data_IF_837370180590
#
_entry.id   IF_837370180590
#
_cell.length_a   1.000
_cell.length_b   1.000
_cell.length_c   1.000
_cell.angle_alpha   90.00
_cell.angle_beta   90.00
_cell.angle_gamma   90.00
#
_symmetry.space_group_name_H-M   'P 1'
#
loop_
_entity.id
_entity.type
_entity.pdbx_description
1 polymer ?
#
# COMPACT_ATOMS: atom_id res chain seq x y z
N UNK A 1 37.65 -45.77 -41.86
CA UNK A 1 37.89 -44.70 -41.27
C UNK A 1 37.25 -43.50 -41.25
N UNK A 2 36.21 -43.74 -42.37
CA UNK A 2 35.22 -42.24 -42.29
C UNK A 2 34.11 -42.06 -41.27
N UNK A 3 33.37 -43.60 -40.57
CA UNK A 3 32.40 -43.24 -39.52
C UNK A 3 32.98 -42.52 -38.29
N UNK A 4 34.23 -42.76 -38.09
CA UNK A 4 34.75 -41.99 -36.93
C UNK A 4 34.66 -40.02 -36.99
N UNK A 5 35.07 -39.70 -38.39
CA UNK A 5 35.10 -38.52 -38.79
C UNK A 5 33.29 -37.86 -39.34
N UNK A 6 32.33 -38.53 -39.50
CA UNK A 6 30.86 -38.32 -39.33
C UNK A 6 30.40 -38.26 -38.17
N UNK A 7 30.57 -38.87 -36.89
CA UNK A 7 30.75 -38.99 -35.38
C UNK A 7 31.53 -37.66 -34.91
N UNK A 8 32.59 -36.92 -35.66
CA UNK A 8 33.12 -36.09 -34.79
C UNK A 8 32.04 -34.73 -35.24
N UNK A 9 31.87 -34.85 -36.66
CA UNK A 9 31.22 -33.50 -37.11
C UNK A 9 29.69 -33.78 -36.43
N UNK A 10 29.09 -34.23 -36.27
CA UNK A 10 27.28 -34.37 -35.50
C UNK A 10 27.38 -33.91 -34.04
N UNK A 11 28.89 -34.39 -33.49
CA UNK A 11 29.20 -33.77 -31.77
C UNK A 11 29.37 -32.41 -32.30
N UNK A 12 30.31 -31.84 -32.69
CA UNK A 12 30.53 -30.19 -33.32
C UNK A 12 29.38 -29.49 -33.02
N UNK A 13 28.14 -30.36 -34.02
CA UNK A 13 27.38 -29.85 -34.25
C UNK A 13 26.05 -29.61 -33.02
N UNK A 14 26.36 -30.41 -32.51
CA UNK A 14 25.49 -30.57 -30.96
C UNK A 14 26.18 -29.36 -30.00
N UNK A 15 27.37 -29.65 -29.98
CA UNK A 15 28.35 -28.67 -28.47
C UNK A 15 27.64 -27.50 -29.83
N UNK A 16 27.85 -27.18 -30.75
CA UNK A 16 27.46 -25.03 -31.46
C UNK A 16 25.88 -24.94 -30.97
N UNK A 17 24.94 -26.01 -31.17
CA UNK A 17 23.45 -25.90 -30.86
C UNK A 17 23.22 -25.87 -29.42
N UNK A 18 23.79 -26.73 -28.29
CA UNK A 18 23.96 -26.23 -26.91
C UNK A 18 24.64 -25.05 -26.10
N UNK A 19 25.54 -24.63 -27.02
CA UNK A 19 25.94 -23.09 -26.78
C UNK A 19 24.88 -21.88 -27.20
N UNK A 20 24.74 -21.96 -28.31
CA UNK A 20 23.57 -20.75 -28.74
C UNK A 20 22.22 -20.87 -27.80
N UNK A 21 21.76 -21.97 -27.47
CA UNK A 21 20.82 -22.21 -26.64
C UNK A 21 21.13 -21.44 -25.27
N UNK A 22 22.01 -21.65 -24.86
CA UNK A 22 22.63 -21.23 -23.75
C UNK A 22 22.96 -19.98 -23.35
N UNK A 23 23.44 -18.86 -24.87
CA UNK A 23 23.45 -17.85 -24.56
C UNK A 23 22.31 -17.15 -24.90
N UNK A 24 21.13 -17.81 -25.93
CA UNK A 24 19.84 -17.27 -25.71
C UNK A 24 18.90 -17.26 -24.49
N UNK A 25 19.41 -17.89 -23.83
CA UNK A 25 18.55 -18.27 -22.29
C UNK A 25 19.40 -16.94 -21.75
N UNK A 26 21.08 -16.66 -21.54
CA UNK A 26 21.46 -15.36 -21.13
C UNK A 26 20.77 -14.52 -21.67
N UNK A 27 20.53 -13.88 -22.38
CA UNK A 27 19.71 -12.38 -23.33
C UNK A 27 18.51 -12.11 -23.03
N UNK A 28 18.14 -13.58 -22.47
CA UNK A 28 16.25 -13.55 -22.32
C UNK A 28 16.12 -12.95 -20.81
N UNK A 29 17.46 -13.29 -20.01
CA UNK A 29 17.56 -13.21 -18.81
C UNK A 29 17.90 -12.12 -18.54
N UNK A 30 18.78 -11.60 -19.49
CA UNK A 30 19.36 -10.05 -19.33
C UNK A 30 18.33 -9.23 -19.22
N UNK A 31 17.78 -9.27 -20.75
CA UNK A 31 16.48 -8.57 -21.04
C UNK A 31 15.30 -8.48 -19.91
N UNK A 32 14.98 -9.58 -19.22
CA UNK A 32 14.05 -9.63 -18.32
C UNK A 32 14.58 -8.51 -17.05
N UNK A 33 16.06 -8.73 -16.67
CA UNK A 33 16.40 -7.89 -15.45
C UNK A 33 16.80 -6.70 -16.22
N UNK A 34 16.70 -6.29 -17.37
CA UNK A 34 16.67 -5.12 -17.65
C UNK A 34 15.34 -3.93 -17.88
N UNK A 35 13.98 -4.72 -18.12
CA UNK A 35 13.12 -4.37 -18.08
C UNK A 35 12.68 -4.40 -16.89
N UNK A 36 13.49 -5.02 -15.49
CA UNK A 36 12.79 -5.29 -14.09
C UNK A 36 13.12 -4.01 -13.17
N UNK A 37 14.30 -3.06 -14.29
CA UNK A 37 14.97 -1.72 -13.77
C UNK A 37 13.97 -0.87 -14.36
N UNK A 38 12.80 -0.60 -13.57
CA UNK A 38 12.29 0.26 -13.41
C UNK A 38 11.88 1.13 -12.32
N UNK A 39 13.21 2.34 -12.70
CA UNK A 39 12.55 3.50 -11.64
C UNK A 39 12.23 3.25 -9.91
N UNK A 40 13.46 2.82 -9.40
CA UNK A 40 13.78 2.97 -7.75
C UNK A 40 14.32 4.32 -7.63
N UNK A 41 13.70 5.27 -7.08
CA UNK A 41 14.63 6.78 -6.94
C UNK A 41 15.25 6.31 -5.64
N UNK A 42 15.34 5.55 -4.47
CA UNK A 42 16.45 5.12 -3.88
C UNK A 42 16.67 3.80 -3.78
N UNK A 43 18.33 3.50 -3.37
CA UNK A 43 18.83 2.44 -3.33
C UNK A 43 18.67 1.39 -2.08
N UNK A 44 17.74 1.69 -1.68
CA UNK A 44 17.10 0.68 -0.50
C UNK A 44 16.15 -0.74 -1.93
N UNK A 45 16.97 -2.09 -1.60
CA UNK A 45 16.54 -3.17 -2.33
C UNK A 45 14.95 -2.86 -2.70
N UNK A 46 14.83 -2.85 -3.80
CA UNK A 46 13.20 -3.16 -5.02
C UNK A 46 12.85 -4.39 -4.12
N UNK A 47 12.13 -4.36 -3.27
CA UNK A 47 11.15 -5.55 -2.97
C UNK A 47 10.88 -6.72 -4.14
N UNK A 48 11.67 -7.35 -4.70
CA UNK A 48 10.62 -8.07 -6.02
C UNK A 48 9.35 -8.66 -5.39
N UNK A 49 8.67 -8.19 -6.75
CA UNK A 49 7.51 -8.66 -6.73
C UNK A 49 7.01 -9.96 -7.20
N UNK A 50 6.41 -10.65 -6.40
CA UNK A 50 6.46 -12.32 -6.63
C UNK A 50 5.43 -12.48 -8.17
N UNK A 51 5.38 -13.52 -8.27
CA UNK A 51 4.19 -14.02 -9.48
C UNK A 51 2.84 -13.88 -9.51
N UNK A 52 2.31 -13.88 -8.42
CA UNK A 52 0.79 -13.10 -7.99
C UNK A 52 0.91 -11.83 -7.98
N UNK A 53 1.99 -10.76 -8.35
CA UNK A 53 1.87 -9.82 -8.46
C UNK A 53 2.07 -8.81 -7.39
N UNK A 54 2.53 -9.33 -5.89
CA UNK A 54 2.04 -9.33 -4.49
C UNK A 54 3.81 -8.93 -3.88
N UNK A 55 4.39 -8.89 -2.69
CA UNK A 55 5.25 -8.59 -1.75
C UNK A 55 5.58 -9.75 -1.13
N UNK A 56 6.17 -10.96 -1.68
CA UNK A 56 6.14 -12.52 -0.73
C UNK A 56 4.55 -12.85 0.54
N UNK A 57 3.16 -12.08 -1.07
CA UNK A 57 1.91 -12.12 0.57
C UNK A 57 1.29 -10.80 1.20
N UNK A 58 2.66 -9.87 0.87
CA UNK A 58 2.35 -8.56 1.72
C UNK A 58 1.74 -7.79 0.96
N UNK A 59 0.87 -6.85 0.92
CA UNK A 59 0.23 -5.78 0.09
C UNK A 59 1.07 -5.33 0.08
N UNK A 60 1.66 -4.41 1.12
CA UNK A 60 3.32 -3.37 0.65
C UNK A 60 4.77 -3.79 1.44
N UNK A 61 6.04 -3.57 1.06
CA UNK A 61 6.70 -4.35 1.61
C UNK A 61 6.66 -3.41 3.23
N UNK A 62 7.35 -4.45 3.90
CA UNK A 62 7.54 -4.15 5.42
C UNK A 62 7.40 -3.18 5.48
N UNK A 63 8.97 -2.34 5.47
CA UNK A 63 9.95 -0.42 5.71
C UNK A 63 8.04 0.19 5.35
N UNK A 64 7.37 0.17 4.14
CA UNK A 64 6.32 1.38 3.61
C UNK A 64 5.21 0.87 5.01
N UNK A 65 4.95 -0.71 4.85
CA UNK A 65 3.77 -0.89 6.03
C UNK A 65 4.17 -0.20 7.55
N UNK A 66 5.36 0.04 7.99
CA UNK A 66 5.79 0.40 8.88
C UNK A 66 5.48 2.06 9.10
N UNK A 67 5.72 2.72 7.91
CA UNK A 67 5.61 3.86 8.13
C UNK A 67 4.28 4.62 7.91
N UNK A 68 3.40 3.45 7.21
CA UNK A 68 1.62 3.69 7.54
C UNK A 68 1.39 3.65 9.18
N UNK A 69 2.15 2.62 9.55
CA UNK A 69 1.84 2.32 11.29
C UNK A 69 1.79 3.35 11.95
N UNK A 70 3.11 3.90 11.99
CA UNK A 70 3.59 5.26 12.77
C UNK A 70 2.85 6.31 12.48
N UNK A 71 1.96 6.80 11.23
CA UNK A 71 1.26 7.50 10.76
C UNK A 71 0.00 7.43 10.95
N UNK A 72 -0.46 6.52 11.25
CA UNK A 72 -1.89 5.57 11.63
C UNK A 72 -2.19 6.06 13.57
N UNK A 73 -0.79 6.57 14.62
CA UNK A 73 -1.07 7.12 15.46
C UNK A 73 -1.35 9.03 15.80
N UNK A 74 -1.52 9.46 14.44
CA UNK A 74 -2.46 10.12 14.27
C UNK A 74 -3.87 10.26 15.19
N UNK A 75 -4.37 9.67 15.03
CA UNK A 75 -5.80 9.13 14.72
C UNK A 75 -5.74 9.69 16.85
N UNK A 76 -4.99 9.51 17.23
CA UNK A 76 -4.94 9.17 18.75
C UNK A 76 -5.22 10.60 18.95
N UNK A 77 -4.60 11.77 18.98
CA UNK A 77 -5.09 13.12 19.14
C UNK A 77 -5.84 13.51 18.62
N UNK A 78 -6.71 13.15 17.60
CA UNK A 78 -8.01 13.98 16.96
C UNK A 78 -8.89 12.92 17.96
N UNK A 79 -8.79 11.35 18.33
CA UNK A 79 -9.81 11.02 19.30
C UNK A 79 -10.17 11.76 20.65
N UNK A 80 -8.57 12.21 21.15
CA UNK A 80 -8.51 13.03 22.63
C UNK A 80 -8.73 14.29 22.04
N UNK A 81 -9.30 14.77 20.72
CA UNK A 81 -9.60 15.98 20.70
C UNK A 81 -11.32 16.15 20.44
N UNK A 82 -11.69 14.79 20.07
CA UNK A 82 -13.53 14.33 20.32
C UNK A 82 -13.99 14.21 21.86
N UNK A 83 -13.01 13.38 22.51
CA UNK A 83 -13.59 13.86 23.89
C UNK A 83 -13.36 15.17 24.95
N UNK A 84 -12.39 15.88 24.27
CA UNK A 84 -12.20 17.58 25.27
C UNK A 84 -13.41 18.20 24.49
N UNK A 85 -14.19 17.97 23.27
CA UNK A 85 -15.33 18.47 22.86
C UNK A 85 -16.82 17.68 23.12
N UNK A 86 -16.85 17.06 23.98
CA UNK A 86 -17.51 15.80 24.43
C UNK A 86 -17.88 14.94 23.23
N UNK A 87 -17.15 14.39 22.09
CA UNK A 87 -17.93 13.79 21.26
C UNK A 87 -17.67 12.42 21.48
N UNK A 88 -18.05 11.68 22.71
CA UNK A 88 -17.42 10.67 23.55
C UNK A 88 -17.60 8.89 21.89
N UNK A 89 -18.91 9.14 21.47
CA UNK A 89 -19.07 7.89 20.69
C UNK A 89 -18.10 8.29 19.63
N UNK A 90 -17.98 8.92 19.04
CA UNK A 90 -17.07 9.76 17.69
C UNK A 90 -15.54 9.44 18.35
N UNK A 91 -14.95 9.77 19.33
CA UNK A 91 -13.89 9.51 20.00
C UNK A 91 -13.58 8.17 20.22
N UNK A 92 -14.43 7.36 20.58
CA UNK A 92 -14.17 5.69 20.71
C UNK A 92 -14.10 5.04 19.43
N UNK A 93 -15.00 5.60 18.23
CA UNK A 93 -15.00 5.38 17.08
C UNK A 93 -13.42 5.57 16.29
N UNK A 94 -13.05 6.59 16.73
CA UNK A 94 -11.49 7.21 16.68
C UNK A 94 -10.58 6.20 16.80
N UNK A 95 -10.72 5.36 18.35
CA UNK A 95 -9.93 4.94 19.41
C UNK A 95 -9.84 3.52 18.43
N UNK A 96 -10.99 3.03 17.85
CA UNK A 96 -11.52 1.55 17.23
C UNK A 96 -10.32 1.80 16.36
N UNK A 97 -10.73 2.74 15.64
CA UNK A 97 -10.16 2.77 13.87
C UNK A 97 -8.41 2.70 13.96
N UNK A 98 -7.62 3.28 15.21
CA UNK A 98 -6.35 3.52 15.50
C UNK A 98 -5.85 2.25 15.76
N UNK A 99 -7.14 1.23 16.55
CA UNK A 99 -6.61 -0.22 17.07
C UNK A 99 -6.34 -1.07 15.95
N UNK A 100 -7.30 -1.08 14.86
CA UNK A 100 -7.70 -2.05 13.78
C UNK A 100 -6.23 -1.36 12.33
N UNK A 101 -6.22 -0.37 12.79
CA UNK A 101 -4.90 0.09 11.78
C UNK A 101 -3.92 -0.60 12.27
N UNK A 102 -3.31 -0.32 13.34
CA UNK A 102 -2.26 -0.88 13.91
C UNK A 102 -1.52 -1.97 14.11
N UNK A 103 -2.89 -3.22 14.45
CA UNK A 103 -3.02 -4.83 14.28
C UNK A 103 -3.00 -4.48 12.81
N UNK A 104 -3.37 -4.42 11.78
CA UNK A 104 -2.87 -4.72 10.74
C UNK A 104 -1.44 -4.36 10.36
N UNK A 105 -1.68 -2.92 10.02
CA UNK A 105 -0.11 -2.41 9.35
C UNK A 105 1.22 -2.59 10.52
N UNK A 106 1.31 -3.48 11.17
CA UNK A 106 2.29 -3.84 11.98
C UNK A 106 2.83 -5.41 10.95
N UNK A 107 1.52 -6.01 10.34
CA UNK A 107 2.23 -7.17 9.23
C UNK A 107 1.29 -6.88 8.58
N UNK A 108 1.59 -6.46 7.26
CA UNK A 108 0.04 -5.96 5.91
C UNK A 108 0.27 -7.06 5.31
N UNK A 109 -0.45 -8.37 5.60
CA UNK A 109 -0.89 -9.64 5.16
C UNK A 109 -1.92 -9.60 4.21
N UNK A 110 -1.82 -9.61 2.66
CA UNK A 110 -2.83 -9.29 1.79
C UNK A 110 -4.20 -10.23 1.93
N UNK A 111 -4.24 -11.03 2.05
CA UNK A 111 -4.86 -12.56 2.51
C UNK A 111 -4.94 -12.71 4.14
N UNK A 112 -5.58 -11.45 4.76
CA UNK A 112 -6.10 -11.64 6.24
C UNK A 112 -6.59 -11.12 6.75
N UNK A 113 -7.63 -11.92 8.00
CA UNK A 113 -8.85 -11.45 8.63
C UNK A 113 -8.58 -9.77 9.40
N UNK A 114 -7.23 -9.61 9.62
CA UNK A 114 -7.13 -8.32 10.21
C UNK A 114 -7.36 -7.56 9.37
N UNK A 115 -6.79 -7.55 7.57
CA UNK A 115 -6.84 -6.55 6.89
C UNK A 115 -8.44 -6.23 6.68
N UNK A 116 -9.12 -7.49 6.38
CA UNK A 116 -10.79 -7.17 6.19
C UNK A 116 -11.41 -6.62 7.10
N UNK A 117 -10.84 -6.56 8.67
CA UNK A 117 -11.64 -6.33 9.90
C UNK A 117 -11.35 -4.75 10.25
N UNK A 118 -10.34 -4.31 9.31
CA UNK A 118 -9.55 -3.19 9.56
C UNK A 118 -10.39 -2.20 8.40
N UNK A 119 -10.68 -2.91 7.60
CA UNK A 119 -11.33 -2.08 6.65
C UNK A 119 -12.71 -1.94 6.06
N UNK A 120 -13.30 -2.89 7.13
CA UNK A 120 -14.49 -2.57 7.44
C UNK A 120 -14.96 -1.51 8.68
N UNK A 121 -14.38 -2.04 9.77
CA UNK A 121 -14.02 -1.04 11.05
C UNK A 121 -14.13 0.51 10.23
N UNK A 122 -12.65 1.04 9.09
CA UNK A 122 -12.66 2.14 9.07
C UNK A 122 -13.88 2.72 7.93
N UNK A 123 -14.38 1.49 7.26
CA UNK A 123 -15.54 2.21 6.57
C UNK A 123 -16.85 2.74 7.52
N UNK A 124 -16.80 1.10 8.54
CA UNK A 124 -18.23 2.21 9.71
C UNK A 124 -18.11 3.42 9.97
N UNK A 125 -16.44 4.27 10.72
CA UNK A 125 -16.24 4.64 11.27
C UNK A 125 -16.59 6.02 10.44
N UNK A 126 -16.21 5.76 9.54
CA UNK A 126 -16.19 6.65 8.04
C UNK A 126 -18.10 6.90 7.85
N UNK A 127 -18.77 5.71 7.68
CA UNK A 127 -19.94 6.30 7.88
C UNK A 127 -20.89 7.06 9.06
N UNK A 128 -20.49 6.79 9.81
CA UNK A 128 -20.56 7.83 11.35
C UNK A 128 -20.48 8.92 11.13
N UNK A 129 -19.37 9.34 10.98
CA UNK A 129 -18.81 10.36 10.88
C UNK A 129 -19.23 11.19 9.94
N UNK A 130 -19.50 10.68 8.30
CA UNK A 130 -19.83 11.45 7.66
C UNK A 130 -21.66 11.72 7.78
N UNK A 131 -22.44 10.64 8.51
CA UNK A 131 -23.38 11.01 9.36
C UNK A 131 -23.61 12.49 10.00
N UNK A 132 -22.75 12.20 11.25
CA UNK A 132 -22.62 13.36 11.92
C UNK A 132 -22.65 15.06 11.15
N UNK A 133 -21.46 14.95 10.01
CA UNK A 133 -20.81 15.99 9.56
C UNK A 133 -21.87 16.54 8.70
N UNK A 134 -23.31 16.11 8.54
CA UNK A 134 -24.73 16.49 8.03
C UNK A 134 -25.42 16.91 9.19
N UNK A 135 -25.27 17.63 10.04
CA UNK A 135 -25.60 17.81 11.64
C UNK A 135 -24.58 18.98 12.54
N UNK A 136 -23.50 18.50 12.20
CA UNK A 136 -22.58 19.95 12.60
C UNK A 136 -22.25 21.10 11.58
N UNK A 137 -22.05 22.37 11.90
CA UNK A 137 -21.93 23.53 11.65
C UNK A 137 -20.44 23.08 10.69
N UNK A 138 -19.64 22.93 11.52
CA UNK A 138 -18.26 22.58 10.73
C UNK A 138 -18.36 21.04 9.42
N UNK A 139 -19.30 20.62 9.03
CA UNK A 139 -19.52 19.48 8.13
C UNK A 139 -18.56 19.77 7.49
N UNK A 140 -19.32 20.99 6.18
CA UNK A 140 -18.89 21.09 4.84
C UNK A 140 -16.93 20.74 4.80
N UNK A 141 -16.50 21.35 5.97
CA UNK A 141 -14.49 20.77 6.32
C UNK A 141 -14.63 19.76 6.36
N UNK A 142 -15.29 19.08 6.93
CA UNK A 142 -14.70 17.30 7.63
C UNK A 142 -15.20 16.77 6.05
N UNK A 143 -16.36 17.54 5.11
CA UNK A 143 -16.65 16.57 3.80
C UNK A 143 -15.22 16.75 2.81
N UNK A 144 -14.76 18.38 2.52
CA UNK A 144 -13.76 18.47 1.73
C UNK A 144 -12.55 17.68 2.07
N UNK A 145 -11.91 17.77 3.60
CA UNK A 145 -10.60 17.09 4.05
C UNK A 145 -10.81 15.54 3.23
N UNK A 146 -12.25 14.72 3.83
CA UNK A 146 -12.61 13.23 3.28
C UNK A 146 -12.50 13.12 2.07
N UNK A 147 -13.05 13.99 1.34
CA UNK A 147 -12.97 13.52 -0.26
C UNK A 147 -11.98 14.15 -0.98
N UNK A 148 -10.79 14.74 -0.47
CA UNK A 148 -9.42 14.76 -0.70
C UNK A 148 -8.38 13.56 -0.05
N UNK A 149 -9.18 12.95 0.86
CA UNK A 149 -8.07 11.98 1.31
C UNK A 149 -8.62 10.62 0.80
N UNK A 150 -10.37 10.32 0.24
CA UNK A 150 -10.63 9.75 -0.73
C UNK A 150 -9.71 9.44 -2.13
N UNK A 151 -9.30 10.78 -2.79
CA UNK A 151 -8.14 11.01 -3.86
C UNK A 151 -7.44 10.02 -3.45
N UNK A 152 -6.87 10.68 -2.47
CA UNK A 152 -5.73 10.31 -2.30
C UNK A 152 -5.21 8.52 -1.79
N UNK A 153 -6.30 8.01 -1.77
CA UNK A 153 -6.43 6.66 -1.39
C UNK A 153 -6.11 5.98 -3.10
N UNK A 154 -7.17 6.97 -3.86
CA UNK A 154 -7.23 6.13 -5.26
C UNK A 154 -5.97 6.27 -6.10
N UNK A 155 -5.03 7.63 -5.47
CA UNK A 155 -3.98 7.80 -6.13
C UNK A 155 -2.84 7.04 -5.60
N UNK A 156 -2.69 6.57 -4.27
CA UNK A 156 -1.90 5.59 -3.74
C UNK A 156 -2.09 4.39 -4.59
N UNK A 157 -3.26 4.10 -4.74
CA UNK A 157 -3.83 2.26 -5.29
C UNK A 157 -3.20 2.55 -6.79
N UNK A 158 -3.28 3.51 -7.13
CA UNK A 158 -2.57 3.60 -9.20
C UNK A 158 -1.22 4.03 -9.06
N UNK A 159 -0.87 3.80 -7.92
CA UNK A 159 0.76 4.08 -7.85
C UNK A 159 1.59 2.33 -7.14
N UNK A 160 0.64 2.07 -6.30
CA UNK A 160 1.37 1.03 -5.66
C UNK A 160 2.36 0.04 -6.50
N UNK A 161 2.20 -0.13 -8.05
CA UNK A 161 2.82 -0.94 -8.71
C UNK A 161 3.82 -0.21 -9.57
N UNK A 162 3.71 1.18 -9.68
CA UNK A 162 4.53 2.25 -10.36
C UNK A 162 5.52 2.85 -9.53
N UNK A 163 5.29 3.61 -8.50
CA UNK A 163 6.63 3.87 -7.48
C UNK A 163 5.90 3.73 -6.09
N UNK A 164 6.32 2.52 -5.16
CA UNK A 164 6.11 2.16 -3.90
C UNK A 164 6.23 3.31 -2.92
N UNK A 165 7.23 4.61 -3.33
CA UNK A 165 7.38 5.70 -2.30
C UNK A 165 6.23 6.43 -2.83
N UNK A 166 5.72 7.14 -4.11
CA UNK A 166 4.41 7.70 -3.92
C UNK A 166 3.19 7.42 -2.90
N UNK A 167 3.40 5.93 -3.91
CA UNK A 167 1.96 4.90 -3.06
C UNK A 167 1.87 4.85 -1.77
N UNK A 168 2.79 4.99 -0.86
CA UNK A 168 3.09 5.32 0.46
C UNK A 168 2.41 6.25 1.07
N UNK A 169 3.41 7.29 0.08
CA UNK A 169 3.38 8.41 0.38
C UNK A 169 1.56 9.20 0.58
N UNK A 170 0.94 9.01 -0.95
CA UNK A 170 -0.09 9.26 -0.52
C UNK A 170 -0.88 8.66 0.24
N UNK A 171 -0.96 7.34 0.10
CA UNK A 171 -1.62 6.52 1.65
C UNK A 171 -1.47 7.45 3.17
N UNK A 172 -0.16 7.48 3.37
CA UNK A 172 -0.16 9.02 4.83
C UNK A 172 -1.03 9.98 4.41
N UNK A 173 -1.29 10.50 3.53
CA UNK A 173 -1.56 11.58 3.30
C UNK A 173 -3.46 11.16 3.57
N UNK A 174 -3.82 9.82 3.54
CA UNK A 174 -5.10 9.38 3.92
C UNK A 174 -5.10 9.28 5.29
N UNK A 175 -4.14 9.67 5.77
CA UNK A 175 -4.26 9.37 7.51
C UNK A 175 -4.09 10.84 7.64
N UNK A 176 -3.38 11.71 7.14
CA UNK A 176 -3.18 12.95 7.69
C UNK A 176 -4.40 13.71 7.28
N UNK A 177 -5.19 13.82 6.14
CA UNK A 177 -6.60 14.39 5.90
C UNK A 177 -7.59 13.80 6.45
N UNK A 178 -7.53 12.67 7.09
CA UNK A 178 -8.92 11.71 7.90
C UNK A 178 -8.85 12.54 9.16
N UNK A 179 -7.47 12.44 9.96
CA UNK A 179 -7.10 13.18 11.00
C UNK A 179 -7.74 15.02 11.32
N UNK A 180 -7.14 15.66 10.42
CA UNK A 180 -7.71 17.18 9.57
C UNK A 180 -9.28 16.88 9.63
N UNK A 181 -9.99 15.86 9.03
CA UNK A 181 -11.43 16.38 8.93
C UNK A 181 -12.19 15.76 10.32
N UNK A 182 -11.28 14.67 10.70
CA UNK A 182 -12.09 14.44 12.06
C UNK A 182 -11.61 15.50 13.41
N UNK A 183 -10.61 16.67 12.81
CA UNK A 183 -10.30 17.40 13.78
C UNK A 183 -11.75 19.10 13.84
N UNK A 184 -11.73 18.88 12.36
CA UNK A 184 -12.41 19.74 11.97
C UNK A 184 -14.45 19.62 12.63
N UNK A 185 -14.44 18.21 12.75
CA UNK A 185 -15.82 17.83 12.64
C UNK A 185 -15.90 18.23 13.91
N UNK A 186 -15.30 17.96 15.08
CA UNK A 186 -15.24 17.56 15.98
C UNK A 186 -15.29 19.43 16.85
N UNK A 187 -14.94 20.20 16.14
CA UNK A 187 -14.65 21.62 16.74
C UNK A 187 -16.17 22.84 16.47
N UNK A 188 -16.81 21.55 15.44
CA UNK A 188 -17.99 22.13 14.97
C UNK A 188 -19.18 22.15 16.03
N UNK A 189 -20.40 22.69 16.17
CA UNK A 189 -21.24 22.38 16.83
C UNK A 189 -22.71 21.79 16.00
N UNK A 190 -23.12 20.79 17.29
CA UNK A 190 -24.71 20.41 16.74
C UNK A 190 -25.64 21.23 16.53
N UNK A 191 -26.50 21.41 15.09
CA UNK A 191 -27.41 22.46 14.46
C UNK A 191 -28.62 22.31 15.12
#
# INVERSE_FOLDING_TARGET
MEILKKKRIIFEKIRKNKRKQKKNKRINIKKHNETQTQLCICETICPKIDDNNRFNGLVLPLAHGWTIWYFSHLHIFTSFYAFYNQYYFLGFSGLGSLGTSLNYWKYPLHDSWRRYFDIIFIQLTFYIHMYYALFISSGYGYMFFTGTGIICYGVSNCYIKKNLFFATFFHILVHIFASIGNAVLYSGTLQ
#
